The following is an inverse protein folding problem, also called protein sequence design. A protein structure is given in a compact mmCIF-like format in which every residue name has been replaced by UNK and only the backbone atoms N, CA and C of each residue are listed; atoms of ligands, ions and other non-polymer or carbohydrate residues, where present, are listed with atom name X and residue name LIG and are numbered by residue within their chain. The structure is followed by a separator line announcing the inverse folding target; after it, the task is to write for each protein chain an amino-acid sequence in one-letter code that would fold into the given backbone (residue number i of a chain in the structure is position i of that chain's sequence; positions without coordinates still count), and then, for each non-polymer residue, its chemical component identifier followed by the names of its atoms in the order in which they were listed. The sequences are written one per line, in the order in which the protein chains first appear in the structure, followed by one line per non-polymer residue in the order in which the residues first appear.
data_IF_531034266016
#
_entry.id   IF_531034266016
#
_cell.length_a   1.000
_cell.length_b   1.000
_cell.length_c   1.000
_cell.angle_alpha   90.00
_cell.angle_beta   90.00
_cell.angle_gamma   90.00
#
_symmetry.space_group_name_H-M   'P 1'
#
loop_
_entity.id
_entity.type
_entity.pdbx_description
1 polymer ?
#
# COMPACT_ATOMS: atom_id res chain seq x y z
N UNK A 1 25.50 -20.68 -19.73
CA UNK A 1 24.25 -21.03 -20.27
C UNK A 1 22.65 -21.26 -18.50
N UNK A 2 23.50 -21.87 -18.21
CA UNK A 2 22.07 -21.60 -16.91
C UNK A 2 22.41 -20.53 -16.01
N UNK A 3 23.42 -19.71 -16.08
CA UNK A 3 22.70 -18.14 -15.50
C UNK A 3 22.15 -17.30 -16.25
N UNK A 4 22.39 -17.62 -17.57
CA UNK A 4 21.58 -16.42 -18.38
C UNK A 4 20.12 -17.19 -18.45
N UNK A 5 19.75 -17.91 -18.19
CA UNK A 5 18.27 -18.09 -18.45
C UNK A 5 17.83 -17.78 -16.88
N UNK A 6 18.66 -18.26 -15.76
CA UNK A 6 17.71 -17.44 -14.45
C UNK A 6 17.13 -15.74 -14.43
N UNK A 7 19.05 -15.12 -14.51
CA UNK A 7 18.72 -13.79 -15.23
C UNK A 7 17.77 -13.29 -15.98
N UNK A 8 17.98 -14.25 -17.58
CA UNK A 8 16.41 -13.52 -18.11
C UNK A 8 14.91 -14.11 -17.65
N UNK A 9 14.91 -15.07 -16.82
CA UNK A 9 13.87 -15.28 -16.29
C UNK A 9 13.26 -14.54 -15.05
N UNK A 10 14.17 -13.52 -14.34
CA UNK A 10 14.29 -12.72 -12.99
C UNK A 10 13.59 -11.19 -13.61
N UNK A 11 14.32 -11.43 -15.61
CA UNK A 11 13.79 -10.06 -15.85
C UNK A 11 12.46 -10.11 -16.22
N UNK A 12 12.26 -10.90 -16.95
CA UNK A 12 10.53 -11.61 -17.32
C UNK A 12 9.17 -11.12 -16.39
N UNK A 13 9.74 -12.23 -14.98
CA UNK A 13 8.80 -11.62 -13.74
C UNK A 13 8.81 -10.39 -13.17
N UNK A 14 10.05 -9.28 -13.56
CA UNK A 14 9.51 -8.25 -13.01
C UNK A 14 8.61 -6.86 -13.84
N UNK A 15 8.39 -7.41 -14.76
CA UNK A 15 7.52 -6.56 -15.96
C UNK A 15 5.88 -6.82 -15.12
N UNK A 16 5.82 -8.00 -14.47
CA UNK A 16 4.11 -8.20 -13.72
C UNK A 16 4.03 -7.40 -12.68
N UNK A 17 4.90 -6.93 -12.04
CA UNK A 17 4.99 -6.14 -10.43
C UNK A 17 4.74 -4.98 -10.47
N UNK A 18 3.31 -4.63 -10.46
CA UNK A 18 2.67 -3.07 -10.19
C UNK A 18 1.70 -3.19 -8.96
N UNK A 19 2.27 -3.64 -7.94
CA UNK A 19 1.91 -3.80 -6.62
C UNK A 19 2.77 -3.44 -5.43
N UNK A 20 3.77 -2.38 -5.81
CA UNK A 20 4.51 -1.91 -5.06
C UNK A 20 3.29 -0.55 -4.28
N UNK A 21 3.70 -0.38 -3.08
CA UNK A 21 3.26 0.76 -2.25
C UNK A 21 4.14 1.42 -1.91
N UNK A 22 4.43 2.97 -1.28
CA UNK A 22 5.55 3.39 -0.20
C UNK A 22 6.92 3.25 -1.40
N UNK A 23 6.21 3.43 -2.86
CA UNK A 23 7.54 3.20 -3.62
C UNK A 23 8.91 4.28 -3.18
N UNK A 24 8.42 5.74 -2.64
CA UNK A 24 9.29 6.46 -2.30
C UNK A 24 10.64 6.34 -0.73
N UNK A 25 9.91 5.52 0.28
CA UNK A 25 10.37 5.19 1.14
C UNK A 25 11.14 3.91 1.42
N UNK A 26 10.51 2.99 0.91
CA UNK A 26 10.75 1.46 0.58
C UNK A 26 12.13 1.14 0.34
N UNK A 27 12.66 2.32 -0.91
CA UNK A 27 13.65 1.60 -1.33
C UNK A 27 14.93 2.25 -1.10
N UNK A 28 14.97 3.41 -0.19
CA UNK A 28 16.15 4.06 0.47
C UNK A 28 17.04 2.89 0.98
N UNK A 29 18.52 3.72 0.85
CA UNK A 29 18.99 2.98 1.98
C UNK A 29 19.20 3.41 3.37
N UNK A 30 18.39 4.68 3.64
CA UNK A 30 17.77 5.07 5.11
C UNK A 30 16.27 4.53 5.19
N UNK A 31 15.75 3.47 4.42
CA UNK A 31 14.27 3.19 4.73
C UNK A 31 14.58 2.34 6.08
N UNK A 32 15.11 1.83 6.78
CA UNK A 32 14.88 1.92 8.18
C UNK A 32 13.76 0.39 8.58
N UNK A 33 12.79 0.61 9.24
CA UNK A 33 12.09 -0.03 9.34
C UNK A 33 11.38 -0.61 8.01
N UNK A 34 10.49 0.56 7.32
CA UNK A 34 10.00 0.94 5.70
C UNK A 34 10.74 -0.43 4.86
N UNK A 35 11.60 -0.78 4.87
CA UNK A 35 12.59 -1.24 3.61
C UNK A 35 12.84 -2.75 4.20
N UNK A 36 12.48 -3.25 5.71
CA UNK A 36 12.63 -4.72 5.86
C UNK A 36 11.40 -5.44 5.25
N UNK A 37 10.37 -4.91 4.94
CA UNK A 37 8.89 -5.81 4.53
C UNK A 37 9.77 -5.93 2.88
N UNK A 38 10.95 -5.49 1.98
CA UNK A 38 10.52 -5.88 0.79
C UNK A 38 12.59 -6.75 0.91
N UNK A 39 13.12 -6.31 1.79
CA UNK A 39 14.44 -6.99 2.42
C UNK A 39 14.91 -7.25 3.72
N UNK A 40 14.72 -8.10 4.51
CA UNK A 40 15.16 -8.53 5.54
C UNK A 40 16.52 -8.55 6.14
N UNK A 41 17.74 -9.06 4.89
CA UNK A 41 18.68 -8.73 5.17
C UNK A 41 19.19 -7.25 5.39
N UNK A 42 18.50 -6.29 5.00
CA UNK A 42 18.88 -4.65 5.13
C UNK A 42 18.89 -4.14 6.46
N UNK A 43 18.68 -5.39 7.48
CA UNK A 43 18.71 -5.07 9.19
C UNK A 43 19.87 -5.07 9.26
N UNK A 44 20.86 -5.75 8.80
CA UNK A 44 22.07 -5.83 9.10
C UNK A 44 23.37 -5.01 8.32
N UNK A 45 24.44 -3.78 9.20
CA UNK A 45 25.19 -3.17 8.27
C UNK A 45 24.72 -2.12 7.35
N UNK A 46 22.97 -1.70 7.62
CA UNK A 46 22.40 -0.71 7.82
C UNK A 46 22.71 0.80 8.08
N UNK A 47 23.21 2.33 7.17
CA UNK A 47 23.22 3.19 7.82
C UNK A 47 22.87 3.49 8.32
N UNK A 48 21.50 4.04 8.53
CA UNK A 48 20.49 3.71 9.93
C UNK A 48 21.18 2.32 11.01
N UNK A 49 21.63 3.02 12.13
CA UNK A 49 22.10 2.24 13.10
C UNK A 49 20.58 1.90 14.33
N UNK A 50 20.21 3.03 14.31
CA UNK A 50 18.71 3.10 15.44
C UNK A 50 17.68 3.46 14.83
N UNK A 51 16.59 3.51 15.26
CA UNK A 51 15.20 4.33 14.62
C UNK A 51 14.06 4.05 15.66
N UNK A 52 13.52 5.13 16.11
CA UNK A 52 11.92 4.71 17.00
C UNK A 52 11.20 5.06 16.02
N UNK A 53 10.72 4.35 15.35
CA UNK A 53 9.23 4.20 14.52
C UNK A 53 8.08 4.88 15.25
N UNK A 54 7.56 6.09 15.20
CA UNK A 54 6.36 6.53 15.80
C UNK A 54 4.96 6.35 15.10
N UNK A 55 4.68 6.64 14.08
CA UNK A 55 3.78 5.96 13.36
C UNK A 55 4.05 6.41 12.01
N UNK A 56 3.35 5.48 10.99
CA UNK A 56 3.42 5.90 9.59
C UNK A 56 2.14 5.73 8.94
N UNK A 57 1.50 6.44 8.15
CA UNK A 57 0.07 5.80 7.31
C UNK A 57 0.47 5.33 5.89
N UNK A 58 -0.03 4.58 5.07
CA UNK A 58 0.21 4.80 3.69
C UNK A 58 -1.70 4.61 3.19
N UNK A 59 -2.59 5.22 2.43
CA UNK A 59 -3.67 5.28 1.76
C UNK A 59 -3.47 5.27 0.67
N UNK A 60 -4.28 4.46 -0.26
CA UNK A 60 -4.33 4.36 -1.54
C UNK A 60 -5.54 4.10 -2.31
N UNK A 61 -6.22 5.13 -3.13
CA UNK A 61 -7.23 4.98 -3.16
C UNK A 61 -7.36 4.75 -5.27
N UNK A 62 -8.22 3.67 -5.85
CA UNK A 62 -7.71 3.52 -7.04
C UNK A 62 -9.24 3.80 -8.08
N UNK A 63 -9.88 3.95 -8.83
CA UNK A 63 -10.93 3.93 -8.77
C UNK A 63 -11.23 4.47 -10.52
N UNK A 64 -12.67 4.24 -11.40
CA UNK A 64 -13.00 4.63 -12.79
C UNK A 64 -14.41 5.17 -12.65
N UNK A 65 -14.80 6.16 -11.54
CA UNK A 65 -15.69 7.02 -11.14
C UNK A 65 -15.42 8.19 -10.71
N UNK A 66 -14.82 8.61 -9.50
CA UNK A 66 -14.31 9.95 -9.78
C UNK A 66 -12.88 10.12 -9.58
N UNK A 67 -12.78 11.28 -10.97
CA UNK A 67 -11.38 11.86 -10.97
C UNK A 67 -11.35 13.58 -10.17
N UNK A 68 -10.39 13.84 -9.84
CA UNK A 68 -9.77 14.74 -9.76
C UNK A 68 -9.74 15.74 -10.83
N UNK A 69 -10.58 17.35 -10.69
CA UNK A 69 -9.98 18.31 -12.04
C UNK A 69 -8.73 18.55 -11.55
N UNK A 70 -8.11 19.04 -13.05
CA UNK A 70 -6.88 19.73 -13.53
C UNK A 70 -6.66 20.80 -12.57
N UNK A 71 -5.63 20.87 -11.50
CA UNK A 71 -5.29 21.86 -10.87
C UNK A 71 -5.91 21.55 -9.28
N UNK A 72 -6.67 20.80 -9.13
CA UNK A 72 -7.13 20.72 -8.23
C UNK A 72 -5.86 19.93 -6.79
N UNK A 73 -5.29 20.60 -5.55
CA UNK A 73 -5.04 20.34 -4.70
C UNK A 73 -5.52 19.69 -3.14
N UNK A 74 -5.77 18.69 -3.42
CA UNK A 74 -6.84 18.30 -2.09
C UNK A 74 -5.94 18.38 -0.95
N UNK A 75 -4.74 17.64 -0.72
CA UNK A 75 -3.84 17.75 0.19
C UNK A 75 -3.75 19.09 0.71
N UNK A 76 -3.51 20.23 -0.47
CA UNK A 76 -2.92 21.36 0.15
C UNK A 76 -4.41 21.99 0.49
N UNK A 77 -5.07 21.87 0.33
CA UNK A 77 -6.83 22.30 0.61
C UNK A 77 -7.32 21.69 2.34
N UNK A 78 -6.88 20.42 1.91
CA UNK A 78 -7.31 19.98 3.85
C UNK A 78 -6.14 20.58 4.58
N UNK A 79 -4.79 20.78 4.32
CA UNK A 79 -3.92 21.51 5.50
C UNK A 79 -4.24 22.89 5.72
N UNK A 80 -4.83 23.29 4.26
CA UNK A 80 -5.39 24.78 4.93
C UNK A 80 -6.36 25.16 5.17
N UNK A 81 -7.25 23.96 6.06
CA UNK A 81 -8.33 24.13 6.32
C UNK A 81 -9.98 24.54 4.91
N UNK A 82 -9.84 24.95 3.95
CA UNK A 82 -10.41 24.84 2.66
C UNK A 82 -11.18 23.55 2.81
N UNK A 83 -12.61 23.32 2.92
CA UNK A 83 -13.90 22.62 2.17
C UNK A 83 -13.28 22.49 0.51
N UNK A 84 -13.72 21.05 0.29
CA UNK A 84 -13.45 21.10 -0.82
C UNK A 84 -14.59 21.23 -1.76
N UNK A 85 -14.62 21.42 -2.64
CA UNK A 85 -16.03 21.60 -3.55
C UNK A 85 -16.72 20.83 -4.47
N UNK A 86 -17.73 20.53 -4.71
CA UNK A 86 -18.37 19.76 -6.16
C UNK A 86 -17.28 19.91 -7.07
N UNK A 87 -17.10 21.31 -7.54
CA UNK A 87 -16.03 21.76 -8.78
C UNK A 87 -15.21 20.96 -8.73
N UNK A 88 -14.51 20.67 -7.76
CA UNK A 88 -13.36 19.85 -7.32
C UNK A 88 -13.18 18.73 -8.16
N UNK A 89 -14.68 18.04 -8.08
CA UNK A 89 -13.98 16.96 -8.78
C UNK A 89 -15.16 16.73 -10.62
N UNK A 90 -14.74 15.83 -10.82
CA UNK A 90 -15.50 14.96 -12.08
C UNK A 90 -15.88 13.70 -11.83
N UNK A 91 -17.49 13.29 -12.22
CA UNK A 91 -17.77 12.02 -12.01
C UNK A 91 -18.47 11.53 -13.42
N UNK A 92 -17.57 10.25 -13.94
CA UNK A 92 -17.80 9.16 -15.00
C UNK A 92 -19.13 8.66 -14.77
N UNK A 93 -20.19 9.88 -14.76
CA UNK A 93 -21.75 8.58 -15.08
C UNK A 93 -21.63 8.43 -16.15
N UNK A 94 -21.86 6.96 -16.33
CA UNK A 94 -21.88 6.51 -17.74
C UNK A 94 -22.85 5.10 -16.95
N UNK A 95 -23.31 4.37 -18.39
CA UNK A 95 -23.51 2.77 -18.00
C UNK A 95 -22.85 1.97 -18.02
N UNK A 96 -21.54 2.12 -17.61
CA UNK A 96 -20.41 1.04 -17.41
C UNK A 96 -20.61 0.98 -15.76
N UNK A 97 -20.08 -0.68 -15.63
CA UNK A 97 -19.47 -1.33 -14.33
C UNK A 97 -18.13 -0.22 -13.89
N UNK A 98 -18.69 -0.06 -12.56
CA UNK A 98 -17.48 0.82 -11.65
C UNK A 98 -16.55 -0.19 -10.86
N UNK A 99 -15.24 0.04 -10.50
CA UNK A 99 -14.64 -0.55 -10.02
C UNK A 99 -13.87 0.42 -8.92
N UNK A 100 -13.77 0.02 -8.21
CA UNK A 100 -13.54 0.66 -6.41
C UNK A 100 -11.69 -0.55 -5.56
N UNK A 101 -10.52 0.16 -5.50
CA UNK A 101 -9.82 -0.62 -4.98
C UNK A 101 -9.37 0.38 -3.90
N UNK A 102 -9.24 0.16 -2.44
CA UNK A 102 -8.95 0.48 -1.57
C UNK A 102 -7.58 0.17 -0.80
N UNK A 103 -6.66 0.84 -0.46
CA UNK A 103 -5.75 0.41 0.53
C UNK A 103 -4.89 1.50 1.27
N UNK A 104 -5.35 0.70 2.81
CA UNK A 104 -5.02 1.88 3.96
C UNK A 104 -3.92 0.90 4.89
N UNK A 105 -2.66 1.41 5.06
CA UNK A 105 -2.10 0.79 5.77
C UNK A 105 -1.56 1.86 7.29
N UNK A 106 -1.16 1.44 8.10
CA UNK A 106 -0.59 2.13 9.11
C UNK A 106 0.39 0.89 9.66
N UNK A 107 1.46 1.70 10.34
CA UNK A 107 2.50 0.92 11.02
C UNK A 107 2.23 1.94 12.38
N UNK A 108 2.80 1.09 13.05
CA UNK A 108 2.41 1.92 14.70
C UNK A 108 3.92 2.01 15.65
N UNK A 109 4.17 1.99 17.14
CA UNK A 109 5.74 2.39 17.07
C UNK A 109 6.37 0.97 17.02
N UNK A 110 7.35 1.21 16.39
CA UNK A 110 8.32 -0.04 16.20
C UNK A 110 9.99 0.63 16.26
N UNK A 111 10.75 -0.33 16.71
CA UNK A 111 12.19 -0.11 17.07
C UNK A 111 13.14 -1.03 15.91
N UNK A 112 14.54 -0.60 15.82
CA UNK A 112 15.35 -1.25 14.62
C UNK A 112 16.40 -0.72 15.33
N UNK A 113 17.27 -1.84 15.18
CA UNK A 113 18.75 -1.53 15.59
C UNK A 113 19.55 -2.48 14.68
N UNK A 114 20.59 -1.77 13.99
CA UNK A 114 21.76 -2.45 12.91
C UNK A 114 22.92 -1.99 13.64
N UNK A 115 23.55 -3.34 13.61
CA UNK A 115 24.99 -2.94 13.66
C UNK A 115 25.75 -3.82 12.52
N UNK A 116 27.32 -3.60 12.39
CA UNK A 116 27.88 -4.49 11.24
C UNK A 116 27.39 -6.16 11.09
N UNK A 117 27.45 -6.58 11.98
CA UNK A 117 27.73 -8.01 12.15
C UNK A 117 26.27 -8.71 12.68
N UNK A 118 25.27 -7.67 13.04
CA UNK A 118 23.49 -8.17 14.10
C UNK A 118 22.79 -7.22 13.56
N UNK A 119 21.70 -7.58 13.48
CA UNK A 119 20.72 -6.40 13.50
C UNK A 119 18.92 -7.26 13.67
N UNK A 120 18.53 -6.36 14.45
CA UNK A 120 16.67 -6.91 14.25
C UNK A 120 16.30 -5.50 14.46
N UNK A 121 14.98 -5.93 14.25
CA UNK A 121 13.68 -4.78 13.97
C UNK A 121 12.33 -5.54 14.46
N UNK A 122 12.10 -4.83 15.65
CA UNK A 122 10.02 -5.59 16.15
C UNK A 122 9.46 -4.16 15.42
N UNK A 123 8.12 -4.98 14.36
CA UNK A 123 7.02 -3.57 13.88
C UNK A 123 5.98 -4.30 14.07
N UNK A 124 4.76 -3.26 14.46
CA UNK A 124 3.63 -3.10 14.37
C UNK A 124 2.68 -2.64 13.72
N UNK A 125 1.70 -3.01 13.15
CA UNK A 125 0.97 -2.64 12.06
C UNK A 125 -0.03 -3.03 11.44
N UNK A 126 -1.56 -2.09 10.98
CA UNK A 126 -2.67 -2.85 10.27
C UNK A 126 -2.43 -2.64 9.03
N UNK A 127 -2.78 -3.36 7.95
CA UNK A 127 -3.68 -3.23 6.92
C UNK A 127 -4.88 -3.78 6.66
N UNK A 128 -5.49 -2.79 6.28
CA UNK A 128 -6.75 -3.09 5.29
C UNK A 128 -6.88 -3.00 4.04
N UNK A 129 -7.59 -3.71 2.94
CA UNK A 129 -7.62 -3.86 1.46
C UNK A 129 -8.58 -4.31 1.54
N UNK A 130 -9.98 -3.15 0.40
CA UNK A 130 -10.86 -3.62 -0.65
C UNK A 130 -10.84 -3.05 -1.52
N UNK A 131 -11.85 -3.97 -2.35
CA UNK A 131 -12.39 -4.12 -3.75
C UNK A 131 -13.95 -4.31 -3.76
N UNK A 132 -14.27 -3.30 -4.56
CA UNK A 132 -15.33 -3.76 -5.70
C UNK A 132 -14.98 -3.90 -7.11
N UNK A 133 -15.70 -5.19 -7.47
CA UNK A 133 -15.65 -5.06 -9.34
C UNK A 133 -17.18 -5.42 -9.95
N UNK A 134 -17.50 -4.97 -10.57
CA UNK A 134 -18.93 -5.27 -11.65
C UNK A 134 -19.96 -4.28 -10.40
N UNK A 135 -19.17 -3.07 -10.16
CA UNK A 135 -20.10 -2.00 -8.95
C UNK A 135 -21.17 -1.41 -9.98
N UNK A 136 -22.60 -1.50 -10.01
CA UNK A 136 -23.71 -0.61 -10.58
C UNK A 136 -23.39 0.73 -10.87
N UNK A 137 -23.40 1.39 -11.67
CA UNK A 137 -23.37 3.12 -12.33
C UNK A 137 -24.63 4.25 -11.33
N UNK A 138 -25.44 3.38 -10.86
CA UNK A 138 -26.39 3.70 -10.50
C UNK A 138 -26.21 3.85 -9.05
N UNK A 139 -25.84 2.66 -8.52
CA UNK A 139 -25.62 2.48 -6.80
C UNK A 139 -24.08 3.37 -6.98
N UNK A 140 -23.28 3.78 -7.66
CA UNK A 140 -21.78 4.42 -7.72
C UNK A 140 -22.56 6.00 -7.35
N UNK A 141 -23.87 6.13 -8.48
CA UNK A 141 -24.58 7.88 -8.35
C UNK A 141 -24.88 7.59 -7.08
N UNK A 142 -25.57 6.97 -6.47
CA UNK A 142 -25.96 7.02 -5.14
C UNK A 142 -25.39 7.02 -3.98
N UNK A 143 -24.14 6.53 -3.98
CA UNK A 143 -22.98 6.30 -3.04
C UNK A 143 -21.97 7.79 -3.23
N UNK A 144 -22.06 8.77 -4.02
CA UNK A 144 -21.33 9.79 -4.26
C UNK A 144 -22.69 10.93 -4.03
N UNK A 145 -23.51 11.09 -3.97
CA UNK A 145 -24.74 11.99 -4.23
C UNK A 145 -25.73 12.00 -3.16
N UNK A 146 -25.57 10.91 -2.58
CA UNK A 146 -26.68 10.41 -1.70
C UNK A 146 -27.77 9.60 -2.12
N UNK A 147 -29.16 9.64 -1.37
CA UNK A 147 -30.34 9.16 -1.93
C UNK A 147 -31.10 10.85 -1.78
N UNK A 148 -30.73 11.96 -2.16
CA UNK A 148 -31.48 13.20 -2.18
C UNK A 148 -31.15 13.04 -4.04
N UNK A 149 -30.42 12.95 -4.22
CA UNK A 149 -30.19 13.18 -5.69
C UNK A 149 -31.47 12.51 -6.22
N UNK A 150 -32.48 13.82 -6.54
CA UNK A 150 -33.43 13.72 -7.36
C UNK A 150 -34.17 12.95 -8.71
N UNK A 151 -32.42 12.67 -9.50
CA UNK A 151 -32.92 12.49 -11.11
C UNK A 151 -32.83 11.00 -11.16
N UNK A 152 -32.13 10.35 -9.74
CA UNK A 152 -32.62 8.84 -9.33
C UNK A 152 -33.71 8.54 -9.02
N UNK A 153 -34.96 9.31 -8.36
CA UNK A 153 -35.68 9.42 -7.95
C UNK A 153 -37.19 8.37 -8.68
N UNK A 154 -37.98 7.19 -8.49
CA UNK A 154 -38.64 6.97 -9.33
C UNK A 154 -38.30 6.32 -10.68
N UNK A 155 -37.40 5.73 -10.19
CA UNK A 155 -36.50 5.09 -11.74
C UNK A 155 -36.56 3.57 -11.05
N UNK A 156 -37.26 2.17 -12.05
CA UNK A 156 -36.97 1.09 -11.62
C UNK A 156 -35.30 1.11 -12.45
N UNK A 157 -34.48 0.40 -11.38
CA UNK A 157 -33.04 0.32 -12.05
C UNK A 157 -32.79 -1.54 -11.54
N UNK A 158 -32.03 -2.19 -12.53
CA UNK A 158 -31.92 -3.28 -12.73
C UNK A 158 -30.47 -3.56 -12.78
N UNK A 159 -29.96 -4.56 -11.15
CA UNK A 159 -27.95 -4.45 -11.31
C UNK A 159 -27.87 -6.03 -11.53
N UNK A 160 -27.19 -6.15 -12.15
CA UNK A 160 -25.86 -7.51 -12.31
C UNK A 160 -25.29 -7.55 -10.77
N UNK A 161 -24.85 -8.83 -10.59
CA UNK A 161 -23.86 -9.43 -9.74
C UNK A 161 -22.41 -8.08 -9.61
N UNK A 162 -22.40 -8.27 -8.23
CA UNK A 162 -21.23 -7.33 -8.07
C UNK A 162 -20.13 -7.79 -6.80
N UNK A 163 -19.44 -8.11 -7.06
CA UNK A 163 -18.03 -8.71 -5.94
C UNK A 163 -17.50 -7.64 -4.92
N UNK A 164 -17.90 -7.67 -3.78
CA UNK A 164 -17.08 -6.71 -2.95
C UNK A 164 -16.25 -8.29 -2.03
N UNK A 165 -14.86 -7.48 -1.82
CA UNK A 165 -13.79 -8.19 -0.78
C UNK A 165 -12.99 -7.23 -0.08
N UNK A 166 -13.08 -7.67 1.18
CA UNK A 166 -12.54 -6.62 2.24
C UNK A 166 -12.17 -7.69 2.88
N UNK A 167 -10.86 -7.29 3.73
CA UNK A 167 -9.96 -8.01 4.81
C UNK A 167 -9.37 -6.41 5.70
N UNK A 168 -9.34 -6.91 6.74
CA UNK A 168 -8.55 -6.10 8.07
C UNK A 168 -7.07 -7.49 8.48
N UNK A 169 -5.96 -6.71 8.55
CA UNK A 169 -4.85 -7.96 9.63
C UNK A 169 -4.29 -7.00 10.38
N UNK A 170 -4.40 -7.53 11.34
CA UNK A 170 -3.47 -6.74 12.64
C UNK A 170 -1.75 -7.52 12.37
N UNK A 171 -0.61 -7.25 12.30
CA UNK A 171 0.49 -7.41 12.42
C UNK A 171 1.76 -7.03 13.13
N UNK A 172 2.29 -8.16 13.92
CA UNK A 172 3.75 -8.36 14.67
C UNK A 172 4.71 -8.56 13.77
N UNK A 173 5.52 -8.23 13.28
CA UNK A 173 6.76 -8.40 12.80
C UNK A 173 7.88 -8.41 13.57
N UNK A 174 9.05 -9.47 14.12
CA UNK A 174 9.84 -9.61 14.37
C UNK A 174 11.13 -9.87 13.23
N UNK A 175 12.14 -9.04 12.98
CA UNK A 175 13.64 -9.19 11.92
C UNK A 175 14.46 -9.44 12.52
N UNK A 176 15.66 -10.86 12.16
CA UNK A 176 16.44 -10.87 12.71
C UNK A 176 17.21 -10.88 11.51
N UNK A 177 18.73 -10.50 11.50
CA UNK A 177 19.63 -10.65 10.52
C UNK A 177 21.17 -10.79 11.00
N UNK A 178 22.15 -11.23 10.45
CA UNK A 178 23.25 -12.02 10.85
C UNK A 178 23.91 -11.45 9.03
N UNK A 179 25.23 -10.77 9.64
CA UNK A 179 26.79 -10.94 8.69
C UNK A 179 27.19 -12.40 8.37
N UNK A 180 26.70 -12.53 7.48
CA UNK A 180 27.68 -14.57 7.31
C UNK A 180 29.05 -14.51 7.03
N UNK A 181 29.35 -13.24 5.53
CA UNK A 181 30.82 -13.23 4.68
C UNK A 181 30.82 -11.69 5.44
N UNK A 182 32.33 -11.55 5.56
CA UNK A 182 32.76 -10.13 5.58
C UNK A 182 34.34 -10.07 5.12
N UNK A 183 34.46 -9.69 3.88
CA UNK A 183 35.99 -9.41 3.71
C UNK A 183 35.52 -8.02 3.11
N UNK A 184 36.85 -7.58 2.31
CA UNK A 184 37.54 -6.10 1.77
C UNK A 184 36.25 -6.14 0.80
N UNK A 185 36.39 -7.10 -0.26
CA UNK A 185 35.66 -7.22 -1.15
C UNK A 185 34.22 -7.86 -1.35
N UNK A 186 33.50 -8.60 -0.20
CA UNK A 186 32.26 -9.32 -0.42
C UNK A 186 32.15 -9.68 1.05
N UNK A 187 30.43 -8.73 0.89
CA UNK A 187 29.41 -8.72 2.23
C UNK A 187 28.57 -9.90 1.63
N UNK A 188 28.35 -10.53 3.04
CA UNK A 188 26.78 -11.69 2.41
C UNK A 188 26.00 -11.53 4.26
N UNK A 189 24.61 -10.78 3.92
CA UNK A 189 23.81 -10.47 4.57
C UNK A 189 22.64 -11.67 4.76
N UNK A 190 22.17 -12.46 5.86
CA UNK A 190 20.62 -13.25 6.32
C UNK A 190 20.24 -12.24 6.79
N UNK A 191 18.66 -11.94 6.33
CA UNK A 191 17.73 -11.72 7.23
C UNK A 191 16.44 -12.41 7.57
N UNK A 192 16.21 -12.83 8.49
CA UNK A 192 14.65 -13.62 8.66
C UNK A 192 13.86 -12.49 9.16
N UNK A 193 12.52 -12.77 8.40
CA UNK A 193 11.15 -11.62 9.34
C UNK A 193 10.38 -13.12 9.94
N UNK A 194 9.66 -12.98 10.92
CA UNK A 194 8.78 -13.95 11.00
C UNK A 194 7.47 -12.31 11.49
N UNK A 195 6.60 -12.83 10.94
CA UNK A 195 5.36 -11.93 10.74
C UNK A 195 3.95 -13.26 10.77
N UNK A 196 3.58 -12.88 12.02
CA UNK A 196 2.35 -13.66 12.75
C UNK A 196 1.31 -12.54 12.15
N UNK A 197 -0.03 -12.91 11.61
CA UNK A 197 -1.02 -12.11 10.97
C UNK A 197 -2.73 -12.09 11.84
N UNK A 198 -3.46 -11.65 12.43
CA UNK A 198 -4.66 -11.72 12.48
C UNK A 198 -5.81 -11.18 11.90
N UNK A 199 -5.96 -11.69 10.88
CA UNK A 199 -7.14 -11.28 10.23
C UNK A 199 -8.48 -11.41 10.77
N UNK A 200 -9.21 -10.59 9.86
CA UNK A 200 -11.08 -10.00 10.25
C UNK A 200 -11.58 -10.05 9.23
N UNK A 201 -11.90 -10.93 8.60
CA UNK A 201 -13.57 -10.50 7.50
C UNK A 201 -14.35 -10.17 7.81
#
# INVERSE_FOLDING_TARGET
MKKVIVVLFMLTASYYCQAQEMWGIANSNYAGTMGLHLNPASVVNSYVQQEIHILSGDIFINNNYIYLREGTHPLGKMITGQSISDDDYLDDYNTSDKFMYKNVQFKYPGFYYSRKDFGFAINFGTRTNTSINDFPYHLAKFFWEGFDYTPQHNQNFESGKYTLNSYLVNEVSLTLGKNLVRSSNHEVNVGITIQPTFGHA
#
